data_IF_822727476431
#
_entry.id   IF_822727476431
#
_cell.length_a   1.000
_cell.length_b   1.000
_cell.length_c   1.000
_cell.angle_alpha   90.00
_cell.angle_beta   90.00
_cell.angle_gamma   90.00
#
_symmetry.space_group_name_H-M   'P 1'
#
loop_
_entity.id
_entity.type
_entity.pdbx_description
1 polymer ?
#
# COMPACT_ATOMS: atom_id res chain seq x y z
N UNK A 1 -20.50 -24.63 -10.28
CA UNK A 1 -19.59 -23.58 -10.13
C UNK A 1 -20.61 -22.41 -9.72
N UNK A 2 -20.01 -21.56 -8.51
CA UNK A 2 -20.92 -21.12 -7.62
C UNK A 2 -20.08 -19.50 -7.57
N UNK A 3 -21.29 -18.38 -8.01
CA UNK A 3 -20.39 -17.23 -7.25
C UNK A 3 -20.36 -16.58 -5.99
N UNK A 4 -19.50 -16.20 -5.52
CA UNK A 4 -19.19 -15.12 -4.47
C UNK A 4 -18.37 -14.79 -3.64
N UNK A 5 -18.76 -13.69 -3.18
CA UNK A 5 -17.93 -12.60 -2.72
C UNK A 5 -17.69 -12.68 -1.36
N UNK A 6 -15.79 -12.59 -1.19
CA UNK A 6 -14.79 -12.58 -0.22
C UNK A 6 -15.46 -11.89 0.49
N UNK A 7 -15.86 -12.45 2.00
CA UNK A 7 -15.94 -11.83 3.14
C UNK A 7 -14.82 -11.05 3.66
N UNK A 8 -13.90 -12.00 4.02
CA UNK A 8 -12.62 -11.62 4.44
C UNK A 8 -11.67 -13.12 4.03
N UNK A 9 -10.31 -12.53 4.05
CA UNK A 9 -9.27 -13.74 3.68
C UNK A 9 -7.95 -13.47 4.58
N UNK A 10 -7.34 -14.50 5.19
CA UNK A 10 -5.91 -13.73 5.35
C UNK A 10 -4.78 -14.76 4.96
N UNK A 11 -3.79 -14.45 4.27
CA UNK A 11 -3.34 -14.68 3.80
C UNK A 11 -2.19 -15.05 4.66
N UNK A 12 -2.06 -14.51 6.10
CA UNK A 12 -1.01 -15.36 6.56
C UNK A 12 -1.30 -16.86 6.81
N UNK A 13 -2.51 -17.13 7.54
CA UNK A 13 -3.27 -18.13 7.65
C UNK A 13 -3.31 -18.81 6.88
N UNK A 14 -3.88 -18.30 5.49
CA UNK A 14 -3.84 -19.22 4.19
C UNK A 14 -5.75 -19.84 4.47
N UNK A 15 -6.59 -18.81 5.15
CA UNK A 15 -8.07 -19.13 4.67
C UNK A 15 -8.84 -18.20 4.92
N UNK A 16 -9.56 -18.21 4.81
CA UNK A 16 -11.30 -17.19 4.51
C UNK A 16 -12.63 -17.63 4.33
N UNK A 17 -13.27 -16.47 4.13
CA UNK A 17 -15.24 -17.45 3.74
C UNK A 17 -15.32 -15.75 2.84
N UNK A 18 -15.90 -16.88 1.84
CA UNK A 18 -16.63 -16.39 1.09
C UNK A 18 -18.44 -16.53 1.16
N UNK A 19 -18.88 -15.18 0.87
CA UNK A 19 -20.72 -15.43 0.82
C UNK A 19 -21.03 -15.42 -0.44
N UNK A 20 -22.22 -16.88 -0.43
CA UNK A 20 -22.48 -16.81 -1.91
C UNK A 20 -23.40 -15.62 -2.08
N UNK A 21 -24.65 -15.67 -3.16
CA UNK A 21 -25.27 -15.12 -3.49
C UNK A 21 -26.73 -15.67 -2.67
N UNK A 22 -26.29 -16.88 -2.31
CA UNK A 22 -27.75 -17.29 -0.99
C UNK A 22 -27.33 -16.72 -0.07
N UNK A 23 -26.54 -16.11 0.60
CA UNK A 23 -26.02 -15.02 1.62
C UNK A 23 -25.51 -16.70 2.38
N UNK A 24 -25.12 -17.97 2.09
CA UNK A 24 -24.28 -18.73 3.11
C UNK A 24 -22.54 -18.70 3.20
N UNK A 25 -21.78 -18.93 4.55
CA UNK A 25 -20.71 -18.60 4.48
C UNK A 25 -19.84 -19.96 4.02
N UNK A 26 -18.81 -20.33 3.19
CA UNK A 26 -18.49 -20.94 2.72
C UNK A 26 -16.77 -20.64 3.06
N UNK A 27 -16.49 -22.16 3.76
CA UNK A 27 -14.87 -22.05 4.24
C UNK A 27 -14.22 -21.93 2.75
N UNK A 28 -12.57 -21.04 3.02
CA UNK A 28 -11.90 -21.51 1.47
C UNK A 28 -10.29 -21.31 2.31
N UNK A 29 -9.81 -22.65 1.96
CA UNK A 29 -8.78 -22.39 2.51
C UNK A 29 -7.67 -22.86 0.58
N UNK A 30 -6.45 -21.99 1.34
CA UNK A 30 -5.33 -21.69 0.31
C UNK A 30 -5.03 -23.09 -0.77
N UNK A 31 -4.90 -24.40 -0.17
CA UNK A 31 -4.74 -25.69 -0.97
C UNK A 31 -5.71 -25.57 -2.30
N UNK A 32 -7.00 -25.39 -1.70
CA UNK A 32 -8.02 -25.54 -3.02
C UNK A 32 -8.43 -24.05 -4.23
N UNK A 33 -7.04 -23.09 -4.18
CA UNK A 33 -7.15 -21.95 -4.73
C UNK A 33 -6.16 -22.23 -6.05
N UNK A 34 -6.83 -22.30 -7.43
CA UNK A 34 -5.62 -22.92 -8.69
C UNK A 34 -5.69 -21.11 -9.22
N UNK A 35 -4.10 -20.88 -8.76
CA UNK A 35 -3.98 -19.77 -8.94
C UNK A 35 -1.93 -19.76 -8.71
N UNK A 36 -0.93 -19.55 -9.98
CA UNK A 36 -0.07 -19.45 -9.88
C UNK A 36 0.72 -18.50 -9.26
N UNK A 37 1.72 -18.76 -8.32
CA UNK A 37 2.17 -18.17 -7.26
C UNK A 37 1.69 -17.82 -5.85
N UNK A 38 1.53 -16.38 -5.66
CA UNK A 38 0.26 -16.23 -3.97
C UNK A 38 -0.87 -16.41 -4.33
N UNK A 39 -1.25 -17.08 -3.34
CA UNK A 39 -3.08 -17.51 -3.83
C UNK A 39 -3.34 -16.72 -2.33
N UNK A 40 -3.37 -15.04 -2.85
CA UNK A 40 -4.20 -14.26 -1.73
C UNK A 40 -5.78 -14.34 -2.61
N UNK A 41 -6.83 -14.12 -1.79
CA UNK A 41 -7.67 -13.31 -2.30
C UNK A 41 -7.97 -12.12 -0.97
N UNK A 42 -8.79 -10.82 -1.95
CA UNK A 42 -8.78 -9.35 -1.36
C UNK A 42 -10.40 -9.34 -0.64
N UNK A 43 -10.66 -8.98 0.18
CA UNK A 43 -11.64 -8.29 0.89
C UNK A 43 -12.93 -7.58 -0.38
N UNK A 44 -14.29 -7.98 -0.67
CA UNK A 44 -15.31 -7.78 -1.25
C UNK A 44 -14.98 -8.10 -3.21
N UNK A 45 -13.66 -9.16 -3.33
CA UNK A 45 -13.60 -9.48 -4.42
C UNK A 45 -14.77 -10.85 -4.84
N UNK A 46 -15.18 -10.69 -6.20
CA UNK A 46 -15.82 -11.65 -6.51
C UNK A 46 -14.74 -12.98 -7.25
N UNK A 47 -15.50 -13.91 -6.84
CA UNK A 47 -14.45 -15.21 -7.25
C UNK A 47 -15.29 -16.40 -7.34
N UNK A 48 -15.27 -17.23 -8.48
CA UNK A 48 -16.12 -18.69 -8.55
C UNK A 48 -15.33 -19.82 -7.99
N UNK A 49 -15.72 -20.36 -7.43
CA UNK A 49 -16.05 -21.41 -6.73
C UNK A 49 -16.46 -23.19 -7.07
N UNK A 50 -16.34 -24.02 -6.16
CA UNK A 50 -17.17 -24.80 -6.13
C UNK A 50 -17.61 -25.01 -4.57
N UNK A 51 -18.68 -25.17 -4.13
CA UNK A 51 -18.87 -25.28 -2.61
C UNK A 51 -19.33 -26.85 -2.94
N UNK A 52 -19.04 -27.17 -1.84
CA UNK A 52 -19.38 -29.01 -1.62
C UNK A 52 -19.23 -28.80 -0.30
N UNK A 53 -19.89 -30.05 0.54
CA UNK A 53 -20.39 -29.90 1.62
C UNK A 53 -19.41 -31.05 1.95
N UNK A 54 -18.54 -30.83 3.04
CA UNK A 54 -17.45 -32.05 3.75
C UNK A 54 -18.00 -32.61 5.26
N UNK A 55 -18.87 -32.36 5.40
CA UNK A 55 -19.25 -32.64 6.98
C UNK A 55 -19.15 -31.80 8.14
N UNK A 56 -18.33 -30.81 8.01
CA UNK A 56 -17.82 -29.61 9.10
C UNK A 56 -18.09 -28.49 8.53
N UNK A 57 -19.26 -28.22 7.35
CA UNK A 57 -19.99 -27.26 6.56
C UNK A 57 -19.54 -27.07 4.94
N UNK A 58 -19.92 -26.06 4.70
CA UNK A 58 -19.81 -25.93 3.25
C UNK A 58 -18.62 -25.23 2.96
N UNK A 59 -17.68 -26.14 2.16
CA UNK A 59 -16.44 -25.74 1.86
C UNK A 59 -16.29 -25.26 -0.27
N UNK A 60 -15.18 -24.65 0.02
CA UNK A 60 -15.16 -24.37 -0.93
C UNK A 60 -13.94 -25.31 -1.82
N UNK A 61 -13.68 -24.98 -3.22
CA UNK A 61 -12.87 -25.86 -4.28
C UNK A 61 -12.57 -24.87 -4.92
N UNK A 62 -11.46 -25.37 -6.10
CA UNK A 62 -11.32 -24.78 -7.51
C UNK A 62 -11.65 -23.29 -8.09
N UNK A 63 -10.67 -23.04 -6.64
CA UNK A 63 -11.52 -21.10 -6.56
C UNK A 63 -10.99 -20.13 -7.95
N UNK A 64 -11.34 -19.91 -8.81
CA UNK A 64 -11.11 -18.84 -9.79
C UNK A 64 -11.34 -17.49 -9.45
N UNK A 65 -10.51 -16.84 -9.60
CA UNK A 65 -10.63 -15.61 -9.59
C UNK A 65 -11.17 -15.04 -11.18
N UNK A 66 -12.71 -14.30 -10.81
CA UNK A 66 -13.37 -13.32 -11.96
C UNK A 66 -13.36 -12.03 -12.29
N UNK A 67 -12.82 -11.07 -11.05
CA UNK A 67 -12.48 -9.70 -11.60
C UNK A 67 -11.99 -9.48 -10.05
N UNK A 68 -10.76 -8.64 -10.65
CA UNK A 68 -9.41 -8.05 -9.97
C UNK A 68 -10.14 -6.55 -9.94
N UNK A 69 -10.68 -6.24 -9.02
CA UNK A 69 -11.15 -4.63 -9.10
C UNK A 69 -9.83 -3.63 -8.92
N UNK A 70 -9.31 -2.60 -9.55
CA UNK A 70 -8.35 -1.90 -9.76
C UNK A 70 -7.47 -2.52 -7.98
N UNK A 71 -5.48 -2.87 -7.69
CA UNK A 71 -5.04 -2.57 -6.98
C UNK A 71 -5.48 -1.26 -5.90
N UNK A 72 -6.57 -1.54 -4.96
CA UNK A 72 -6.13 -0.03 -4.09
C UNK A 72 -4.02 -0.07 -3.81
N UNK A 73 -3.43 0.91 -4.02
CA UNK A 73 -2.15 0.75 -3.54
C UNK A 73 -2.52 1.20 -1.93
N UNK A 74 -1.88 -0.20 -1.51
CA UNK A 74 -1.54 0.27 0.33
C UNK A 74 -0.13 0.44 -0.24
N UNK A 75 0.62 1.74 0.10
CA UNK A 75 1.89 2.55 0.04
C UNK A 75 2.86 1.39 0.79
N UNK A 76 3.57 1.03 -0.71
CA UNK A 76 4.79 0.04 -0.30
C UNK A 76 5.61 1.44 0.76
N UNK A 77 6.42 0.12 1.53
CA UNK A 77 7.29 0.79 2.60
C UNK A 77 8.25 1.61 1.87
N UNK A 78 8.13 2.88 1.32
CA UNK A 78 9.19 3.67 0.30
C UNK A 78 9.68 4.29 1.68
N UNK A 79 10.52 4.29 2.46
CA UNK A 79 11.06 4.77 3.29
C UNK A 79 12.07 3.76 3.92
N UNK A 80 13.27 3.84 3.67
CA UNK A 80 14.21 4.92 4.76
C UNK A 80 15.43 4.68 3.76
N UNK A 81 16.06 5.44 3.94
CA UNK A 81 17.57 6.28 3.84
C UNK A 81 18.00 6.44 2.20
N UNK A 82 17.55 7.71 1.59
CA UNK A 82 18.26 7.80 0.44
C UNK A 82 18.22 9.44 0.59
N UNK A 83 18.43 10.34 1.80
CA UNK A 83 18.39 11.68 1.89
C UNK A 83 19.54 12.33 2.76
N UNK A 84 20.42 11.64 3.13
CA UNK A 84 21.42 12.10 3.80
C UNK A 84 22.76 12.79 2.83
N UNK A 85 22.57 12.98 1.58
CA UNK A 85 24.00 12.75 0.87
C UNK A 85 23.98 14.20 0.23
N UNK A 86 22.79 14.79 0.29
CA UNK A 86 22.81 16.15 -0.62
C UNK A 86 22.68 17.42 0.18
N UNK A 87 23.14 17.41 1.37
CA UNK A 87 23.00 18.95 2.43
C UNK A 87 24.15 19.38 2.72
N UNK A 88 25.36 19.06 2.53
CA UNK A 88 26.29 19.45 2.83
C UNK A 88 27.14 20.23 1.49
N UNK A 89 26.38 20.25 -0.27
CA UNK A 89 26.60 20.98 -1.26
C UNK A 89 26.41 22.32 -1.29
N UNK A 90 25.54 23.07 -0.24
CA UNK A 90 25.06 24.46 -0.59
C UNK A 90 25.80 25.66 0.40
N UNK A 91 26.25 24.93 2.06
CA UNK A 91 26.85 25.78 2.52
C UNK A 91 28.18 26.58 1.89
N UNK A 92 28.79 26.05 1.25
CA UNK A 92 30.15 26.89 0.70
C UNK A 92 29.72 27.90 -0.26
N UNK A 93 28.91 27.86 -0.57
CA UNK A 93 28.44 29.40 -1.73
C UNK A 93 28.21 30.40 -0.61
N UNK A 94 28.52 30.60 0.54
CA UNK A 94 28.41 31.67 1.49
C UNK A 94 29.36 32.23 1.75
N UNK A 95 30.50 31.70 1.02
CA UNK A 95 31.48 32.37 1.99
C UNK A 95 32.15 34.03 0.88
N UNK A 96 31.08 34.86 1.19
CA UNK A 96 30.91 35.90 1.07
C UNK A 96 31.82 36.81 1.62
N UNK A 97 33.15 36.70 0.79
CA UNK A 97 33.96 37.24 1.31
C UNK A 97 35.53 38.10 0.26
N UNK A 98 34.91 37.80 -1.06
CA UNK A 98 36.16 38.38 -1.78
C UNK A 98 35.65 39.54 -3.15
N UNK A 99 34.45 40.43 -2.96
CA UNK A 99 34.21 41.58 -3.45
C UNK A 99 34.22 42.40 -2.40
N UNK A 100 35.44 43.23 -2.02
CA UNK A 100 35.23 44.95 -1.30
C UNK A 100 35.11 45.52 -2.98
N UNK A 101 35.17 47.30 -2.94
CA UNK A 101 34.54 48.26 -1.98
C UNK A 101 33.87 49.38 -2.75
N UNK A 102 32.85 49.99 -1.69
CA UNK A 102 32.94 51.57 -2.47
C UNK A 102 32.27 52.62 -0.98
N UNK A 103 32.76 52.93 -0.60
CA UNK A 103 31.91 54.48 0.06
C UNK A 103 30.57 54.69 -0.42
N UNK A 104 29.88 55.20 0.78
CA UNK A 104 28.87 56.28 0.50
C UNK A 104 29.21 56.97 1.54
N UNK A 105 29.29 58.25 1.84
CA UNK A 105 28.99 58.83 3.43
C UNK A 105 27.69 59.89 3.46
N UNK A 106 27.13 59.15 4.47
CA UNK A 106 25.94 59.55 4.65
C UNK A 106 26.04 60.85 5.94
N UNK A 107 26.38 61.82 5.71
CA UNK A 107 26.18 63.11 7.09
C UNK A 107 25.33 62.97 7.21
N UNK A 108 24.83 63.76 8.77
CA UNK A 108 23.95 64.26 9.53
C UNK A 108 22.44 63.84 10.60
N UNK A 109 22.50 64.24 11.31
CA UNK A 109 21.52 64.16 12.09
C UNK A 109 20.76 63.07 12.96
N UNK A 110 21.84 62.68 14.15
CA UNK A 110 21.16 62.68 14.98
C UNK A 110 21.56 62.42 16.51
N UNK A 111 22.46 63.24 16.96
CA UNK A 111 22.76 63.41 18.48
C UNK A 111 21.47 64.32 19.10
N UNK A 112 20.82 63.78 20.19
CA UNK A 112 20.25 64.11 21.22
C UNK A 112 19.27 63.20 21.88
N UNK A 113 19.96 62.70 23.07
CA UNK A 113 18.93 62.74 24.18
C UNK A 113 19.99 62.25 24.97
#
# INVERSE_FOLDING_TARGET
MVKGKVKWFDPKKGFGFVTNEQGEDVFIHFTNIEKEGFKCLRDGQTVMYEEFDAGKGLQGKNVKIMSIPPPKKKPSPEKVKAQSERRSARQDARRNARRRPARVVDNDSKWNR
#
